data_IF_273520010598
#
_entry.id   IF_273520010598
#
_cell.length_a   1.000
_cell.length_b   1.000
_cell.length_c   1.000
_cell.angle_alpha   90.00
_cell.angle_beta   90.00
_cell.angle_gamma   90.00
#
_symmetry.space_group_name_H-M   'P 1'
#
loop_
_entity.id
_entity.type
_entity.pdbx_description
1 polymer ?
#
# COMPACT_ATOMS: atom_id res chain seq x y z
N UNK A 1 -1.26 -31.02 13.03
CA UNK A 1 -1.22 -29.47 12.75
C UNK A 1 -0.08 -29.01 12.88
N UNK A 2 0.23 -28.04 11.35
CA UNK A 2 1.42 -27.37 11.53
C UNK A 2 2.18 -26.09 12.42
N UNK A 3 3.47 -26.47 12.29
CA UNK A 3 4.02 -25.70 13.23
C UNK A 3 3.99 -23.68 12.41
N UNK A 4 4.09 -22.72 12.62
CA UNK A 4 3.88 -21.23 12.21
C UNK A 4 4.71 -20.32 12.77
N UNK A 5 6.11 -20.06 11.71
CA UNK A 5 7.24 -19.58 12.41
C UNK A 5 7.17 -17.96 11.95
N UNK A 6 6.84 -16.59 12.87
CA UNK A 6 6.18 -15.29 12.31
C UNK A 6 7.67 -15.03 11.88
N UNK A 7 8.55 -14.69 10.49
CA UNK A 7 9.61 -13.85 10.71
C UNK A 7 9.26 -12.06 10.83
N UNK A 8 10.19 -11.61 11.57
CA UNK A 8 9.88 -10.31 12.35
C UNK A 8 10.02 -9.33 10.86
N UNK A 9 10.02 -7.63 10.81
CA UNK A 9 10.34 -6.60 9.42
C UNK A 9 10.40 -7.65 8.42
N UNK A 10 9.36 -8.74 7.89
CA UNK A 10 9.48 -9.15 6.59
C UNK A 10 11.07 -9.32 5.73
N UNK A 11 11.73 -9.40 4.99
CA UNK A 11 13.06 -9.99 4.22
C UNK A 11 14.36 -9.42 5.50
N UNK A 12 14.37 -8.50 6.12
CA UNK A 12 15.12 -8.07 7.15
C UNK A 12 15.15 -9.00 7.92
N UNK A 13 14.31 -9.60 8.45
CA UNK A 13 14.04 -10.15 9.89
C UNK A 13 14.85 -11.60 9.31
N UNK A 14 14.32 -11.86 8.26
CA UNK A 14 14.52 -13.43 7.35
C UNK A 14 16.01 -13.20 7.40
N UNK A 15 16.62 -12.26 6.67
CA UNK A 15 18.27 -12.26 6.31
C UNK A 15 18.74 -12.30 7.67
N UNK A 16 18.44 -11.45 8.90
CA UNK A 16 19.12 -11.43 10.25
C UNK A 16 18.86 -12.72 10.80
N UNK A 17 18.13 -13.76 10.53
CA UNK A 17 17.43 -14.70 11.73
C UNK A 17 16.91 -14.25 12.51
N UNK A 18 15.94 -13.04 12.36
CA UNK A 18 14.81 -12.63 13.59
C UNK A 18 13.58 -13.28 13.05
N UNK A 19 13.24 -14.55 14.24
CA UNK A 19 12.02 -14.63 13.94
C UNK A 19 11.52 -15.59 15.37
N UNK A 20 9.84 -15.83 15.51
CA UNK A 20 9.35 -16.21 16.66
C UNK A 20 8.16 -17.36 16.04
N UNK A 21 8.12 -18.33 16.94
CA UNK A 21 7.20 -19.07 16.40
C UNK A 21 5.85 -18.16 17.08
N UNK A 22 4.34 -18.72 16.30
CA UNK A 22 3.19 -17.98 16.32
C UNK A 22 2.56 -19.31 16.90
N UNK A 23 1.61 -18.95 17.97
CA UNK A 23 0.49 -20.00 18.25
C UNK A 23 -0.47 -18.76 18.10
N UNK A 24 -1.96 -19.65 18.64
CA UNK A 24 -3.36 -19.53 18.68
C UNK A 24 -3.47 -17.91 19.93
N UNK A 25 -2.60 -18.04 20.45
CA UNK A 25 -3.02 -16.65 21.59
C UNK A 25 -1.64 -15.73 20.90
N UNK A 26 -1.18 -15.65 20.11
CA UNK A 26 -0.37 -14.56 19.25
C UNK A 26 -0.73 -13.76 18.13
N UNK A 27 -2.39 -14.46 18.33
CA UNK A 27 -3.40 -14.23 16.64
C UNK A 27 -4.61 -13.74 17.46
N UNK A 28 -4.71 -13.60 18.83
CA UNK A 28 -6.07 -13.48 19.73
C UNK A 28 -6.13 -11.71 19.76
N UNK A 29 -7.41 -11.68 19.22
CA UNK A 29 -7.58 -10.26 19.41
C UNK A 29 -7.26 -9.13 18.13
N UNK A 30 -6.12 -9.43 17.22
CA UNK A 30 -5.48 -9.04 16.36
C UNK A 30 -6.43 -8.87 15.37
N UNK A 31 -7.22 -9.35 14.81
CA UNK A 31 -8.29 -9.12 13.61
C UNK A 31 -8.79 -7.65 13.40
N UNK A 32 -9.09 -6.92 14.41
CA UNK A 32 -9.76 -5.84 14.10
C UNK A 32 -8.32 -4.40 14.69
N UNK A 33 -6.98 -4.74 14.52
CA UNK A 33 -5.70 -4.35 14.51
C UNK A 33 -5.26 -3.49 13.43
N UNK A 34 -5.22 -2.58 13.17
CA UNK A 34 -4.34 -2.19 11.89
C UNK A 34 -2.83 -2.31 12.16
N UNK A 35 -2.04 -2.66 10.74
CA UNK A 35 -0.83 -3.20 10.96
C UNK A 35 0.04 -4.58 10.72
N UNK A 36 0.78 -4.71 11.15
CA UNK A 36 1.07 -6.12 11.32
C UNK A 36 1.76 -6.33 12.90
N UNK A 37 1.83 -7.32 13.28
CA UNK A 37 1.81 -7.74 14.81
C UNK A 37 3.61 -8.54 14.35
N UNK A 38 4.03 -8.84 13.34
CA UNK A 38 5.36 -8.66 13.01
C UNK A 38 6.37 -7.55 12.61
N UNK A 39 5.99 -6.79 12.62
CA UNK A 39 5.94 -5.27 12.09
C UNK A 39 6.26 -5.67 10.13
N UNK A 40 7.43 -5.16 9.50
CA UNK A 40 7.39 -4.94 8.22
C UNK A 40 8.68 -4.36 8.07
N UNK A 41 9.92 -4.69 7.23
CA UNK A 41 10.40 -3.27 6.92
C UNK A 41 10.31 -3.24 5.19
N UNK A 42 10.40 -1.40 5.01
CA UNK A 42 10.46 -1.05 3.88
C UNK A 42 11.42 -1.38 2.95
N UNK A 43 11.45 -2.00 1.38
CA UNK A 43 12.56 -1.60 0.92
C UNK A 43 13.68 -2.93 0.71
N UNK A 44 13.61 -4.17 2.06
CA UNK A 44 14.50 -4.96 1.92
C UNK A 44 14.66 -5.79 0.72
N UNK A 45 15.58 -6.35 0.03
CA UNK A 45 15.88 -7.33 -1.19
C UNK A 45 16.89 -8.28 -0.53
N UNK A 46 16.58 -9.29 -0.59
CA UNK A 46 17.83 -10.07 -0.39
C UNK A 46 18.66 -9.77 -1.14
N UNK A 47 18.28 -9.91 -2.42
CA UNK A 47 19.93 -10.14 -3.73
C UNK A 47 20.13 -8.03 -3.52
N UNK A 48 20.25 -7.81 -2.99
CA UNK A 48 20.35 -5.84 -3.26
C UNK A 48 20.13 -5.24 -1.55
N UNK A 49 20.68 -6.22 -0.46
CA UNK A 49 20.63 -5.34 0.73
C UNK A 49 21.99 -4.93 1.28
N UNK A 50 21.66 -3.77 1.72
CA UNK A 50 22.43 -3.10 2.42
C UNK A 50 22.38 -3.01 4.05
N UNK A 51 23.47 -3.86 4.74
CA UNK A 51 22.87 -4.30 6.29
C UNK A 51 23.32 -3.01 6.99
N UNK A 52 22.72 -3.03 8.45
CA UNK A 52 23.67 -1.25 9.42
C UNK A 52 25.03 -1.11 9.31
N UNK A 53 25.50 0.09 9.02
CA UNK A 53 26.61 -0.24 9.08
C UNK A 53 27.15 -0.59 7.93
N UNK A 54 27.13 -0.81 6.87
CA UNK A 54 27.26 -1.10 5.62
C UNK A 54 27.06 0.26 4.54
N UNK A 55 27.91 0.40 4.20
CA UNK A 55 27.72 1.53 2.60
C UNK A 55 27.57 0.78 1.25
N UNK A 56 27.47 -0.31 1.16
CA UNK A 56 27.58 -1.24 -0.13
C UNK A 56 26.43 -2.40 -0.26
N UNK A 57 25.62 -2.28 -0.77
CA UNK A 57 24.51 -3.88 -1.23
C UNK A 57 25.21 -4.76 -1.42
N UNK A 58 24.53 -6.04 -0.87
CA UNK A 58 25.43 -6.91 -1.14
C UNK A 58 24.36 -7.78 -1.27
N UNK A 59 24.26 -9.54 -1.94
CA UNK A 59 23.35 -10.50 -2.14
C UNK A 59 23.39 -11.14 -1.00
N UNK A 60 22.63 -11.00 0.03
CA UNK A 60 22.31 -11.93 1.41
C UNK A 60 21.10 -12.98 1.30
N UNK A 61 21.33 -13.27 -0.08
CA UNK A 61 20.07 -14.30 -0.11
C UNK A 61 20.29 -15.44 0.72
N UNK A 62 21.87 -16.25 0.69
CA UNK A 62 21.70 -17.07 1.20
C UNK A 62 21.58 -17.33 2.39
N UNK A 63 21.97 -16.01 3.41
CA UNK A 63 21.50 -15.91 5.16
C UNK A 63 20.16 -16.05 4.97
N UNK A 64 19.38 -15.00 4.10
CA UNK A 64 17.96 -15.90 4.07
C UNK A 64 17.90 -17.19 4.30
N UNK A 65 18.32 -17.87 3.40
CA UNK A 65 17.90 -19.61 2.64
C UNK A 65 18.35 -20.45 4.24
N UNK A 66 19.57 -19.92 4.97
CA UNK A 66 20.04 -20.49 6.25
C UNK A 66 19.02 -20.18 6.99
N UNK A 67 18.25 -19.19 7.10
CA UNK A 67 17.23 -18.81 8.30
C UNK A 67 16.18 -19.88 7.65
N UNK A 68 15.78 -19.72 6.56
CA UNK A 68 14.57 -20.77 6.14
C UNK A 68 15.03 -22.80 6.65
N UNK A 69 15.91 -22.60 6.23
CA UNK A 69 16.62 -24.01 6.60
C UNK A 69 16.53 -24.22 7.86
N UNK A 70 17.21 -23.22 8.82
CA UNK A 70 17.14 -23.13 10.38
C UNK A 70 15.68 -23.78 11.13
N UNK A 71 15.11 -23.18 10.79
CA UNK A 71 13.47 -22.65 11.18
C UNK A 71 12.85 -24.48 10.85
N UNK A 72 13.19 -25.28 9.86
CA UNK A 72 12.73 -25.80 9.11
C UNK A 72 11.37 -25.82 7.87
N UNK A 73 11.48 -24.62 7.31
CA UNK A 73 10.53 -24.29 6.61
C UNK A 73 10.23 -25.06 5.43
N UNK A 74 9.23 -25.31 5.36
CA UNK A 74 8.84 -26.40 3.88
C UNK A 74 7.82 -25.39 3.49
N UNK A 75 7.15 -24.55 3.66
CA UNK A 75 6.42 -23.20 2.32
C UNK A 75 6.59 -22.10 3.26
N UNK A 76 6.46 -21.07 2.53
CA UNK A 76 6.60 -19.56 2.44
C UNK A 76 4.92 -18.95 2.30
N UNK A 77 4.80 -18.10 2.85
CA UNK A 77 3.37 -17.41 3.17
C UNK A 77 4.36 -15.89 3.10
N UNK A 78 4.19 -14.81 2.12
CA UNK A 78 4.22 -13.80 1.86
C UNK A 78 2.92 -12.72 1.85
N UNK A 79 2.98 -11.70 2.90
CA UNK A 79 2.02 -10.64 2.83
C UNK A 79 2.14 -9.47 2.45
N UNK A 80 2.04 -8.79 1.46
CA UNK A 80 2.62 -7.57 1.02
C UNK A 80 2.23 -7.21 -0.57
N UNK A 81 2.61 -5.61 -0.91
CA UNK A 81 2.05 -5.34 -2.33
C UNK A 81 3.13 -5.82 -3.28
N UNK A 82 2.63 -5.29 -4.50
CA UNK A 82 3.00 -5.48 -5.68
C UNK A 82 5.27 -6.09 -5.64
N UNK A 83 5.94 -4.95 -5.15
CA UNK A 83 7.22 -5.32 -5.29
C UNK A 83 7.52 -6.79 -4.05
N UNK A 84 6.48 -6.90 -3.15
CA UNK A 84 6.94 -8.02 -2.26
C UNK A 84 6.79 -9.21 -3.33
N UNK A 85 5.51 -9.24 -4.10
CA UNK A 85 5.16 -10.41 -4.82
C UNK A 85 6.37 -10.57 -6.31
N UNK A 86 7.22 -9.50 -6.57
CA UNK A 86 7.92 -9.62 -7.22
C UNK A 86 8.88 -9.93 -7.53
N UNK A 87 9.66 -9.67 -5.78
CA UNK A 87 11.16 -10.11 -5.30
C UNK A 87 10.88 -11.26 -4.66
N UNK A 88 9.45 -11.99 -3.84
CA UNK A 88 9.08 -13.25 -3.30
C UNK A 88 9.59 -14.53 -4.67
N UNK A 89 9.12 -13.60 -6.17
CA UNK A 89 9.17 -14.41 -7.09
C UNK A 89 10.87 -14.92 -7.46
N UNK A 90 11.42 -14.03 -7.37
CA UNK A 90 12.79 -14.01 -7.71
C UNK A 90 13.62 -14.15 -6.76
N UNK A 91 13.48 -14.25 -5.20
CA UNK A 91 14.05 -15.03 -4.31
C UNK A 91 13.78 -16.75 -4.32
N UNK A 92 12.62 -16.72 -4.21
CA UNK A 92 12.02 -18.19 -3.66
C UNK A 92 12.09 -19.65 -4.80
N UNK A 93 12.38 -19.26 -6.02
CA UNK A 93 11.76 -19.25 -7.39
C UNK A 93 12.64 -20.91 -7.16
N UNK A 94 11.73 -21.83 -6.84
CA UNK A 94 12.41 -23.84 -7.19
C UNK A 94 13.31 -23.86 -6.10
N UNK A 95 13.30 -22.94 -5.09
CA UNK A 95 13.54 -23.22 -3.82
C UNK A 95 12.71 -23.74 -2.51
N UNK A 96 11.16 -23.05 -2.57
CA UNK A 96 10.48 -23.49 -1.55
C UNK A 96 9.44 -22.94 -1.82
N UNK A 97 8.18 -24.14 -1.59
CA UNK A 97 7.24 -23.16 -2.27
C UNK A 97 6.03 -21.79 -1.61
N UNK A 98 6.01 -20.89 -2.71
CA UNK A 98 5.38 -19.78 -2.02
C UNK A 98 3.69 -19.49 -2.67
N UNK A 99 2.87 -18.55 -1.09
CA UNK A 99 2.04 -18.48 -1.09
C UNK A 99 1.99 -16.81 -1.11
N UNK A 100 1.87 -16.06 -1.82
CA UNK A 100 1.42 -14.59 -1.98
C UNK A 100 0.02 -14.42 -1.59
N UNK A 101 -0.04 -13.54 -0.61
CA UNK A 101 -1.22 -12.78 -0.11
C UNK A 101 -1.00 -10.95 -0.43
N UNK A 102 -1.47 -10.57 -1.44
CA UNK A 102 -2.10 -8.98 -1.73
C UNK A 102 -2.33 -8.54 -0.66
N UNK A 103 -1.53 -7.14 0.12
CA UNK A 103 -1.97 -6.81 1.15
C UNK A 103 -1.24 -5.42 0.67
N UNK A 104 -2.25 -3.91 0.03
CA UNK A 104 -1.34 -2.96 -0.13
C UNK A 104 -2.66 -1.87 -0.30
N UNK A 105 -2.62 -0.49 0.03
CA UNK A 105 -3.24 -0.13 0.33
C UNK A 105 -3.69 1.18 -1.42
N UNK A 106 -2.64 0.73 -1.89
CA UNK A 106 -2.43 1.16 -3.73
C UNK A 106 -3.66 0.41 -4.97
N UNK A 107 -4.03 -0.84 -4.34
CA UNK A 107 -4.52 -1.58 -5.14
C UNK A 107 -3.99 -2.14 -6.38
N UNK A 108 -2.51 -2.00 -6.74
CA UNK A 108 -1.53 -1.93 -7.52
C UNK A 108 -0.99 -3.53 -7.74
N UNK A 109 -1.62 -4.84 -7.44
CA UNK A 109 -0.96 -5.96 -7.19
C UNK A 109 -1.61 -6.35 -8.57
N UNK A 110 -0.93 -7.01 -9.62
CA UNK A 110 -1.60 -7.80 -10.74
C UNK A 110 -2.27 -8.91 -10.10
N UNK A 111 -3.43 -9.37 -10.79
CA UNK A 111 -4.08 -11.21 -10.73
C UNK A 111 -4.92 -10.85 -9.42
N UNK A 112 -5.45 -9.75 -8.98
CA UNK A 112 -6.49 -9.11 -8.03
C UNK A 112 -7.10 -8.10 -8.17
N UNK A 113 -8.49 -7.97 -8.42
CA UNK A 113 -9.23 -6.85 -7.91
C UNK A 113 -9.38 -5.93 -6.87
N UNK A 114 -8.72 -6.75 -5.58
CA UNK A 114 -8.73 -6.33 -4.60
C UNK A 114 -7.70 -6.67 -3.19
N UNK A 115 -6.79 -5.46 -3.33
CA UNK A 115 -6.32 -5.98 -1.89
C UNK A 115 -6.01 -5.40 -0.57
N UNK A 116 -5.68 -6.48 0.18
CA UNK A 116 -6.23 -6.08 1.77
C UNK A 116 -5.52 -5.11 2.03
N UNK A 117 -6.26 -4.01 2.67
CA UNK A 117 -6.29 -2.77 3.12
C UNK A 117 -6.71 -1.64 1.91
N UNK A 118 -6.77 -1.93 0.94
CA UNK A 118 -7.76 -0.86 -0.16
C UNK A 118 -9.20 -0.39 0.42
N UNK A 119 -9.91 -1.01 0.55
CA UNK A 119 -11.03 -0.55 1.59
C UNK A 119 -10.97 0.16 2.15
N UNK A 120 -10.46 -0.19 3.29
CA UNK A 120 -10.20 0.72 4.47
C UNK A 120 -9.58 2.07 4.45
N UNK A 121 -8.87 1.90 3.20
CA UNK A 121 -8.41 3.39 2.76
C UNK A 121 -9.12 4.23 2.03
N UNK A 122 -10.10 3.62 0.89
CA UNK A 122 -11.56 4.55 0.18
C UNK A 122 -12.18 4.88 1.13
N UNK A 123 -12.44 3.99 2.21
CA UNK A 123 -13.53 4.29 3.62
C UNK A 123 -12.57 6.05 4.50
N UNK A 124 -11.73 5.80 4.65
CA UNK A 124 -10.66 7.03 5.26
C UNK A 124 -10.78 8.11 4.60
N UNK A 125 -10.44 8.06 3.14
CA UNK A 125 -10.43 8.97 2.44
C UNK A 125 -12.44 9.38 1.86
N UNK A 126 -13.04 8.52 2.11
CA UNK A 126 -14.32 9.26 1.64
C UNK A 126 -14.79 10.16 2.93
N UNK A 127 -14.23 9.54 4.02
CA UNK A 127 -14.92 10.15 5.27
C UNK A 127 -13.80 11.35 5.87
N UNK A 128 -12.63 11.38 4.97
CA UNK A 128 -12.13 12.96 4.83
C UNK A 128 -12.90 13.99 4.23
N UNK A 129 -13.46 13.60 2.64
CA UNK A 129 -14.04 14.14 1.97
C UNK A 129 -15.11 14.64 2.35
N UNK A 130 -15.97 14.24 3.31
CA UNK A 130 -17.23 14.06 4.02
C UNK A 130 -17.11 15.59 4.80
N UNK A 131 -16.11 15.50 5.27
CA UNK A 131 -15.69 16.48 6.71
C UNK A 131 -14.96 17.68 5.61
N UNK A 132 -14.66 17.50 4.60
CA UNK A 132 -14.27 18.84 3.91
C UNK A 132 -15.34 19.36 2.93
N UNK A 133 -16.15 19.03 2.64
CA UNK A 133 -17.30 19.25 2.20
C UNK A 133 -17.53 20.50 2.70
N UNK A 134 -18.55 20.37 4.36
CA UNK A 134 -19.14 21.04 5.21
C UNK A 134 -18.41 22.41 5.32
N UNK A 135 -17.03 22.52 5.00
CA UNK A 135 -15.73 23.67 5.28
C UNK A 135 -15.89 24.37 3.88
N UNK A 136 -15.98 23.53 2.64
CA UNK A 136 -15.75 24.23 1.76
C UNK A 136 -17.10 25.00 1.30
N UNK A 137 -18.29 24.39 1.35
CA UNK A 137 -19.62 24.93 1.30
C UNK A 137 -20.21 26.17 1.92
N UNK A 138 -19.90 26.25 3.18
CA UNK A 138 -19.63 27.44 4.29
C UNK A 138 -18.84 28.56 3.51
N UNK A 139 -17.94 28.55 3.43
CA UNK A 139 -16.72 29.78 2.84
C UNK A 139 -16.28 29.62 1.18
N UNK A 140 -17.10 29.15 0.41
CA UNK A 140 -17.05 29.03 -0.93
C UNK A 140 -15.49 28.65 -1.86
N UNK A 141 -15.14 27.54 -0.99
CA UNK A 141 -13.42 27.04 -1.01
C UNK A 141 -13.55 25.93 -2.32
N UNK A 142 -12.36 26.51 -3.23
CA UNK A 142 -11.71 25.43 -3.28
C UNK A 142 -10.88 24.38 -2.55
N UNK A 143 -11.05 22.97 -2.53
CA UNK A 143 -10.34 22.33 -1.53
C UNK A 143 -9.51 21.06 -2.49
N UNK A 144 -8.33 20.70 -2.84
CA UNK A 144 -7.64 19.41 -3.35
C UNK A 144 -7.10 18.76 -2.26
N UNK A 145 -7.76 17.52 -2.18
CA UNK A 145 -6.83 16.38 -1.10
C UNK A 145 -6.04 15.64 -2.10
N UNK A 146 -4.94 15.81 -1.56
CA UNK A 146 -3.83 14.93 -2.08
C UNK A 146 -3.89 13.41 -1.28
N UNK A 147 -4.00 12.09 -1.94
CA UNK A 147 -4.19 10.76 -1.90
C UNK A 147 -3.09 9.98 -1.88
N UNK A 148 -2.72 9.22 -1.11
CA UNK A 148 -1.64 7.87 -1.34
C UNK A 148 -2.37 6.86 -2.52
N UNK A 149 -1.44 6.57 -2.90
CA UNK A 149 -2.02 5.30 -4.25
C UNK A 149 -0.32 4.98 -5.48
N UNK A 150 0.77 5.32 -4.90
CA UNK A 150 2.11 5.61 -5.70
C UNK A 150 1.86 5.71 -7.26
N UNK A 151 1.78 5.05 -8.18
CA UNK A 151 1.84 5.73 -9.56
C UNK A 151 0.02 5.10 -10.24
N UNK A 152 -0.65 4.68 -9.18
CA UNK A 152 -2.08 3.95 -9.38
C UNK A 152 -2.78 5.02 -8.98
N UNK A 153 -3.82 5.35 -9.60
CA UNK A 153 -4.97 6.01 -9.63
C UNK A 153 -6.08 5.51 -8.80
N UNK A 154 -6.02 4.50 -8.21
CA UNK A 154 -7.24 4.22 -7.79
C UNK A 154 -7.96 4.42 -6.15
N UNK A 155 -7.01 4.59 -5.33
CA UNK A 155 -7.10 5.40 -4.51
C UNK A 155 -8.54 6.29 -4.59
N UNK A 156 -7.87 7.75 -5.57
CA UNK A 156 -8.32 8.84 -5.85
C UNK A 156 -9.64 8.82 -6.64
N UNK A 157 -10.01 7.59 -7.57
CA UNK A 157 -10.64 7.33 -8.03
C UNK A 157 -12.07 6.91 -7.36
N UNK A 158 -11.73 5.73 -6.56
CA UNK A 158 -12.73 5.28 -5.50
C UNK A 158 -13.10 6.08 -4.86
N UNK A 159 -12.37 6.90 -3.81
CA UNK A 159 -12.42 7.41 -2.85
C UNK A 159 -13.46 8.99 -3.56
N UNK A 160 -13.01 9.42 -4.59
CA UNK A 160 -13.71 10.38 -5.11
C UNK A 160 -14.76 10.59 -5.85
N UNK A 161 -15.36 8.95 -6.15
CA UNK A 161 -16.55 8.67 -6.65
C UNK A 161 -17.33 8.79 -5.55
N UNK A 162 -16.74 7.87 -4.25
CA UNK A 162 -17.65 7.71 -3.08
C UNK A 162 -17.89 9.11 -2.10
N UNK A 163 -17.24 9.82 -2.29
CA UNK A 163 -16.71 11.35 -1.46
C UNK A 163 -17.22 12.46 -2.15
N UNK A 164 -17.93 12.54 -3.22
CA UNK A 164 -18.22 13.19 -4.40
C UNK A 164 -17.46 14.31 -4.72
N UNK A 165 -16.52 14.08 -5.31
CA UNK A 165 -15.36 15.08 -5.72
C UNK A 165 -15.63 15.08 -7.01
N UNK A 166 -15.55 16.65 -6.94
CA UNK A 166 -15.64 17.40 -8.61
C UNK A 166 -14.70 17.44 -9.53
N UNK A 167 -13.70 17.10 -9.24
CA UNK A 167 -12.37 16.63 -10.12
C UNK A 167 -11.42 15.65 -9.33
N UNK A 168 -11.28 14.93 -10.49
CA UNK A 168 -9.86 13.23 -9.47
C UNK A 168 -9.47 13.52 -10.57
N UNK A 169 -7.81 13.67 -10.13
CA UNK A 169 -6.82 13.45 -10.84
C UNK A 169 -6.05 12.37 -10.29
N UNK A 170 -5.78 11.54 -11.68
CA UNK A 170 -5.17 10.14 -11.86
C UNK A 170 -3.95 10.40 -12.35
N UNK A 171 -3.02 9.42 -12.29
CA UNK A 171 -1.91 9.20 -12.90
C UNK A 171 -1.81 8.67 -14.25
N UNK A 172 -3.24 7.54 -14.19
CA UNK A 172 -3.45 6.77 -16.04
C UNK A 172 -3.67 8.23 -16.34
N UNK A 173 -4.53 9.40 -16.22
CA UNK A 173 -5.47 10.12 -17.26
C UNK A 173 -4.17 11.33 -17.01
N UNK A 174 -3.31 11.89 -18.23
CA UNK A 174 -2.66 13.56 -18.22
C UNK A 174 -3.96 14.05 -17.85
N UNK A 175 -3.55 15.56 -17.22
CA UNK A 175 -4.43 16.95 -17.06
C UNK A 175 -3.70 18.30 -17.41
N UNK A 176 -4.42 19.08 -17.32
CA UNK A 176 -3.96 20.36 -17.38
C UNK A 176 -4.50 21.52 -16.51
N UNK A 177 -3.72 22.11 -15.86
CA UNK A 177 -4.56 23.17 -15.35
C UNK A 177 -5.21 23.99 -15.24
N UNK A 178 -5.42 24.34 -16.98
CA UNK A 178 -6.60 25.17 -17.58
C UNK A 178 -7.86 24.32 -17.21
N UNK A 179 -7.60 23.10 -17.73
CA UNK A 179 -8.62 22.16 -17.39
C UNK A 179 -9.63 21.72 -16.27
N UNK A 180 -8.56 22.30 -15.40
CA UNK A 180 -9.07 22.38 -14.16
C UNK A 180 -9.93 23.10 -13.90
N UNK A 181 -9.05 24.93 -13.73
CA UNK A 181 -9.83 25.69 -14.03
C UNK A 181 -10.98 25.73 -14.63
N UNK A 182 -11.23 25.13 -15.85
CA UNK A 182 -12.45 25.42 -16.64
C UNK A 182 -13.32 24.82 -15.95
N UNK A 183 -13.07 23.69 -15.36
CA UNK A 183 -13.90 22.55 -14.33
C UNK A 183 -14.99 23.59 -13.46
N UNK A 184 -13.62 24.33 -12.80
CA UNK A 184 -14.66 25.39 -11.65
C UNK A 184 -15.27 26.17 -11.96
N UNK A 185 -15.02 27.17 -13.40
CA UNK A 185 -16.20 27.97 -13.82
C UNK A 185 -16.93 27.64 -14.01
N UNK A 186 -17.24 26.46 -14.90
CA UNK A 186 -18.49 25.53 -15.21
C UNK A 186 -19.23 25.42 -13.86
N UNK A 187 -18.69 25.29 -12.92
CA UNK A 187 -19.40 24.81 -11.77
C UNK A 187 -19.99 25.87 -10.71
N UNK A 188 -18.89 27.32 -11.17
CA UNK A 188 -19.56 28.57 -10.86
C UNK A 188 -20.91 29.10 -11.31
N UNK A 189 -20.48 29.13 -12.83
CA UNK A 189 -21.52 29.36 -13.76
C UNK A 189 -22.83 29.03 -13.33
N UNK A 190 -23.21 27.79 -12.45
CA UNK A 190 -23.99 26.77 -12.34
C UNK A 190 -24.31 27.56 -11.02
N UNK A 191 -23.85 28.19 -9.94
CA UNK A 191 -24.61 28.39 -8.58
C UNK A 191 -23.47 27.71 -7.84
N UNK A 192 -22.67 26.49 -8.27
CA UNK A 192 -21.97 25.98 -7.13
C UNK A 192 -20.74 26.67 -7.23
N UNK A 193 -20.40 27.81 -5.60
CA UNK A 193 -19.27 28.24 -5.32
C UNK A 193 -18.34 27.22 -4.13
N UNK A 194 -18.38 26.20 -4.80
CA UNK A 194 -16.99 24.97 -3.79
C UNK A 194 -16.96 24.37 -5.09
N UNK A 195 -15.71 23.76 -4.74
CA UNK A 195 -15.30 22.54 -5.53
C UNK A 195 -14.43 21.81 -4.42
N UNK A 196 -14.32 20.51 -4.49
CA UNK A 196 -14.04 19.48 -3.83
C UNK A 196 -13.32 18.68 -5.11
N UNK A 197 -11.96 18.72 -4.80
CA UNK A 197 -10.75 17.67 -5.91
C UNK A 197 -9.72 16.74 -4.87
N UNK A 198 -10.27 15.75 -5.28
CA UNK A 198 -8.97 14.69 -5.33
C UNK A 198 -7.99 14.49 -6.25
N UNK A 199 -6.31 14.11 -5.35
CA UNK A 199 -5.38 14.46 -6.50
C UNK A 199 -4.54 13.12 -6.04
N UNK A 200 -4.46 11.88 -6.56
CA UNK A 200 -3.45 10.76 -6.04
C UNK A 200 -1.74 11.40 -6.19
N UNK A 201 -1.27 10.94 -5.15
CA UNK A 201 0.32 10.93 -5.27
C UNK A 201 1.10 11.39 -6.33
N UNK A 202 0.74 10.35 -7.32
CA UNK A 202 1.93 10.06 -8.62
C UNK A 202 1.19 11.02 -9.93
N UNK A 203 0.16 12.02 -9.29
CA UNK A 203 -0.39 12.60 -10.77
C UNK A 203 0.60 13.44 -10.97
N UNK A 204 1.20 13.44 -11.86
CA UNK A 204 2.11 15.05 -12.46
C UNK A 204 0.97 15.62 -13.38
N UNK A 205 0.91 16.95 -14.08
CA UNK A 205 0.48 17.95 -14.87
C UNK A 205 1.39 17.65 -15.96
#
# INVERSE_FOLDING_TARGET
GDRVIGIEDGYEGLIEGRYRELDINDTRGILRIGGTILGSSNRTDPTDYTGPGETEPRDRSSEAFATLEKVGAEALIVVGGDGTMLLTHQFAKGRIPVVGIPKTIDNDVHGTDYAIGFQTCITTVTDALDKLHTTAESHHRIVLLEVMGRSAGWVALFAGIAGGADIILIPERAYSIEQILDKVRQREARGSHFTIGVIAEGSAA
#
